data_IF_321427346444
#
_entry.id   IF_321427346444
#
_cell.length_a   1.000
_cell.length_b   1.000
_cell.length_c   1.000
_cell.angle_alpha   90.00
_cell.angle_beta   90.00
_cell.angle_gamma   90.00
#
_symmetry.space_group_name_H-M   'P 1'
#
loop_
_entity.id
_entity.type
_entity.pdbx_description
1 polymer ?
#
# COMPACT_ATOMS: atom_id res chain seq x y z
N UNK A 1 -5.95 2.98 -18.69
CA UNK A 1 -7.15 3.69 -17.99
C UNK A 1 -6.72 4.22 -16.45
N UNK A 2 -5.05 4.14 -16.57
CA UNK A 2 -4.74 4.77 -14.66
C UNK A 2 -4.78 6.04 -14.89
N UNK A 3 -5.02 6.83 -13.75
CA UNK A 3 -5.38 7.83 -13.60
C UNK A 3 -4.10 9.08 -12.82
N UNK A 4 -3.82 8.55 -11.58
CA UNK A 4 -2.52 8.96 -10.43
C UNK A 4 -2.93 7.97 -9.22
N UNK A 5 -1.08 8.52 -8.44
CA UNK A 5 -1.33 8.05 -7.35
C UNK A 5 -1.05 9.61 -6.50
N UNK A 6 -1.85 9.64 -5.68
CA UNK A 6 -2.07 10.50 -4.29
C UNK A 6 -1.47 10.12 -3.06
N UNK A 7 -1.24 11.26 -1.78
CA UNK A 7 -1.44 10.79 -0.16
C UNK A 7 -2.74 10.74 -0.50
N UNK A 8 -2.97 9.79 0.50
CA UNK A 8 -4.23 9.83 1.12
C UNK A 8 -4.74 11.27 1.67
N UNK A 9 -6.00 11.24 1.25
CA UNK A 9 -6.91 12.77 1.15
C UNK A 9 -6.52 13.82 0.44
N UNK A 10 -5.21 13.70 -0.63
CA UNK A 10 -4.89 14.67 -1.01
C UNK A 10 -6.10 14.61 -2.71
N UNK A 11 -6.12 16.16 -3.37
CA UNK A 11 -6.85 16.13 -4.55
C UNK A 11 -6.01 15.41 -5.71
N UNK A 12 -7.10 14.68 -6.35
CA UNK A 12 -6.86 13.54 -7.54
C UNK A 12 -6.59 15.00 -8.95
N UNK A 13 -5.45 14.67 -9.29
CA UNK A 13 -4.74 15.31 -10.48
C UNK A 13 -4.10 13.81 -11.54
N UNK A 14 -4.65 13.98 -12.69
CA UNK A 14 -4.55 13.22 -13.91
C UNK A 14 -2.97 13.40 -13.91
N UNK A 15 -2.33 12.04 -14.02
CA UNK A 15 -0.91 11.76 -14.37
C UNK A 15 0.30 11.98 -12.84
N UNK A 16 -0.59 12.24 -11.89
CA UNK A 16 0.44 12.26 -10.83
C UNK A 16 0.70 11.03 -10.10
N UNK A 17 2.25 10.88 -9.42
CA UNK A 17 2.86 9.83 -9.52
C UNK A 17 3.46 10.34 -8.03
N UNK A 18 3.61 8.90 -6.95
CA UNK A 18 3.67 9.64 -5.60
C UNK A 18 5.19 8.76 -5.29
N UNK A 19 6.27 8.69 -4.54
CA UNK A 19 7.24 8.53 -4.02
C UNK A 19 6.90 8.67 -2.70
N UNK A 20 7.17 7.52 -1.90
CA UNK A 20 7.31 7.81 -0.66
C UNK A 20 8.52 8.24 -0.36
N UNK A 21 9.24 9.00 1.38
CA UNK A 21 10.21 8.99 1.83
C UNK A 21 11.28 8.30 1.82
N UNK A 22 12.82 7.93 1.62
CA UNK A 22 13.37 7.09 1.57
C UNK A 22 13.70 6.94 3.24
N UNK A 23 13.63 5.46 3.22
CA UNK A 23 14.55 4.52 4.63
C UNK A 23 15.63 4.95 4.81
N UNK A 24 16.39 5.25 5.80
CA UNK A 24 17.81 5.58 5.97
C UNK A 24 18.42 4.62 6.33
N UNK A 25 19.25 3.68 5.82
CA UNK A 25 20.71 3.14 6.52
C UNK A 25 19.10 1.39 6.84
N UNK A 26 18.40 1.09 5.82
CA UNK A 26 17.43 0.31 6.49
C UNK A 26 16.95 -0.64 4.76
N UNK A 27 17.67 -1.70 4.43
CA UNK A 27 17.38 -2.06 3.13
C UNK A 27 16.42 -3.86 3.54
N UNK A 28 16.65 -4.17 4.57
CA UNK A 28 16.59 -5.71 5.19
C UNK A 28 14.72 -5.72 5.35
N UNK A 29 14.61 -4.45 6.38
CA UNK A 29 12.71 -4.25 6.78
C UNK A 29 12.46 -2.72 6.70
N UNK A 30 12.56 -2.49 5.63
CA UNK A 30 12.18 -0.86 5.62
C UNK A 30 10.78 -0.99 6.24
N UNK A 31 10.28 0.07 6.56
CA UNK A 31 9.24 0.46 7.23
C UNK A 31 8.28 2.16 6.54
N UNK A 32 7.44 2.43 5.44
CA UNK A 32 7.36 3.93 5.13
C UNK A 32 6.21 4.43 5.84
N UNK A 33 5.42 3.07 6.56
CA UNK A 33 3.97 3.48 7.88
C UNK A 33 2.79 4.77 6.31
N UNK A 34 3.04 4.59 5.11
CA UNK A 34 2.17 5.50 4.47
C UNK A 34 1.42 4.89 3.65
N UNK A 35 0.68 5.72 3.37
CA UNK A 35 -1.11 5.88 2.76
C UNK A 35 -1.42 6.54 1.43
N UNK A 36 -2.07 5.84 0.16
CA UNK A 36 -1.57 6.31 -0.88
C UNK A 36 -3.12 6.00 -1.42
N UNK A 37 -3.45 6.75 -2.61
CA UNK A 37 -4.97 6.39 -3.35
C UNK A 37 -4.28 5.88 -4.74
N UNK A 38 -4.95 5.26 -4.98
CA UNK A 38 -4.47 4.82 -6.68
C UNK A 38 -6.05 5.03 -7.59
N UNK A 39 -5.78 5.70 -8.74
CA UNK A 39 -7.04 6.14 -8.96
C UNK A 39 -7.62 5.88 -10.21
N UNK A 40 -8.19 5.26 -11.10
CA UNK A 40 -8.41 4.44 -12.36
C UNK A 40 -9.53 4.71 -12.66
N UNK A 41 -9.84 4.82 -14.69
CA UNK A 41 -11.09 5.02 -14.89
C UNK A 41 -11.97 3.33 -14.82
N UNK A 42 -11.04 2.90 -15.38
CA UNK A 42 -11.40 1.07 -15.51
C UNK A 42 -10.62 0.43 -15.15
N UNK A 43 -10.54 -0.49 -13.69
CA UNK A 43 -9.52 -1.34 -13.32
C UNK A 43 -9.20 -2.33 -14.53
N UNK A 44 -9.85 -2.91 -15.51
CA UNK A 44 -9.74 -4.06 -16.14
C UNK A 44 -8.05 -3.38 -16.98
N UNK A 45 -8.37 -1.98 -17.44
CA UNK A 45 -6.94 -1.44 -17.97
C UNK A 45 -6.20 -0.60 -17.44
N UNK A 46 -6.44 -0.68 -16.26
CA UNK A 46 -5.47 -0.18 -15.51
C UNK A 46 -4.25 -1.39 -14.71
N UNK A 47 -2.54 -0.37 -14.35
CA UNK A 47 -1.76 -1.64 -14.21
C UNK A 47 -1.49 -0.59 -12.69
N UNK A 48 -1.14 -0.86 -11.85
CA UNK A 48 -0.49 -0.72 -10.73
C UNK A 48 1.23 -1.44 -10.32
N UNK A 49 1.91 -0.01 -10.91
CA UNK A 49 3.62 -0.03 -10.54
C UNK A 49 4.27 -0.15 -9.17
N UNK A 50 4.83 -0.89 -8.59
CA UNK A 50 5.96 -0.63 -7.76
C UNK A 50 7.02 -0.92 -7.92
N UNK A 51 8.03 0.54 -7.82
CA UNK A 51 9.09 0.76 -7.84
C UNK A 51 10.32 0.64 -6.64
N UNK A 52 10.84 0.30 -6.68
CA UNK A 52 11.94 0.11 -5.38
C UNK A 52 13.28 0.86 -6.00
N UNK A 53 13.53 2.47 -5.06
CA UNK A 53 14.63 2.63 -5.51
C UNK A 53 15.92 2.95 -4.79
N UNK A 54 17.07 2.66 -4.75
CA UNK A 54 17.83 3.04 -3.77
C UNK A 54 18.60 3.98 -4.08
N UNK A 55 18.48 5.07 -3.38
CA UNK A 55 18.63 6.56 -3.09
C UNK A 55 20.16 6.39 -3.10
N UNK A 56 21.00 7.25 -3.87
CA UNK A 56 22.44 6.58 -3.79
C UNK A 56 23.27 8.49 -3.66
N UNK A 57 24.21 8.80 -3.62
CA UNK A 57 24.62 10.28 -3.59
C UNK A 57 24.47 10.95 -4.79
N UNK A 58 24.40 10.02 -5.77
CA UNK A 58 24.37 10.28 -7.17
C UNK A 58 23.32 10.69 -8.27
N UNK A 59 21.96 9.61 -7.41
CA UNK A 59 21.06 9.29 -7.93
C UNK A 59 20.07 8.71 -7.04
N UNK A 60 19.29 7.81 -8.12
CA UNK A 60 18.36 6.60 -7.37
C UNK A 60 18.58 5.41 -8.35
N UNK A 61 18.71 4.37 -7.99
CA UNK A 61 18.99 3.35 -8.79
C UNK A 61 17.56 2.29 -9.04
N UNK A 62 17.15 1.89 -10.02
CA UNK A 62 16.16 0.88 -9.87
C UNK A 62 16.55 -0.50 -9.14
N UNK A 63 16.27 -1.10 -8.07
CA UNK A 63 16.50 -1.93 -7.46
C UNK A 63 15.72 -3.29 -7.59
N UNK A 64 14.32 -2.86 -7.72
CA UNK A 64 13.42 -3.96 -8.13
C UNK A 64 11.61 -3.42 -8.05
N UNK A 65 10.78 -4.23 -8.76
CA UNK A 65 9.57 -3.60 -9.29
C UNK A 65 9.11 -4.74 -9.46
N UNK A 66 7.30 -4.37 -8.93
CA UNK A 66 6.33 -5.51 -9.57
C UNK A 66 5.55 -4.52 -10.31
N UNK A 67 4.55 -5.03 -11.17
CA UNK A 67 3.70 -4.89 -11.49
C UNK A 67 2.44 -5.56 -11.98
N UNK A 68 1.24 -5.09 -11.44
CA UNK A 68 -0.37 -5.92 -11.32
C UNK A 68 -1.07 -5.27 -11.82
N UNK A 69 -2.14 -6.15 -12.37
CA UNK A 69 -3.56 -6.16 -12.56
C UNK A 69 -4.21 -5.27 -11.99
N UNK A 70 -4.78 -4.31 -11.99
CA UNK A 70 -5.47 -3.28 -10.72
C UNK A 70 -6.71 -4.27 -10.61
N UNK A 71 -7.65 -5.09 -11.18
CA UNK A 71 -8.35 -5.76 -11.40
C UNK A 71 -7.94 -7.20 -10.65
N UNK A 72 -7.40 -7.60 -10.93
CA UNK A 72 -6.42 -8.94 -10.00
C UNK A 72 -5.96 -8.38 -8.88
N UNK A 73 -5.80 -7.48 -8.32
CA UNK A 73 -5.90 -7.24 -6.51
C UNK A 73 -6.47 -7.75 -5.81
N UNK A 74 -6.03 -8.42 -4.76
CA UNK A 74 -6.71 -8.81 -3.89
C UNK A 74 -7.13 -7.93 -2.44
N UNK A 75 -7.91 -7.67 -1.61
CA UNK A 75 -7.87 -6.73 -0.83
C UNK A 75 -7.68 -7.53 0.32
N UNK A 76 -7.18 -6.42 1.66
CA UNK A 76 -6.83 -6.82 2.95
C UNK A 76 -4.44 -6.94 2.99
N UNK A 77 -4.51 -7.31 4.10
CA UNK A 77 -3.04 -7.78 4.26
C UNK A 77 -2.21 -8.53 3.09
N UNK A 78 -1.28 -8.09 2.25
CA UNK A 78 -0.58 -8.87 1.12
C UNK A 78 0.63 -8.68 0.83
N UNK A 79 1.23 -9.70 0.51
CA UNK A 79 2.38 -9.71 0.35
C UNK A 79 2.62 -9.58 -1.03
N UNK A 80 3.61 -8.68 -1.59
CA UNK A 80 3.64 -8.02 -3.19
C UNK A 80 5.36 -9.07 -2.93
N UNK A 81 5.60 -9.96 -3.88
CA UNK A 81 6.81 -10.38 -4.25
C UNK A 81 7.42 -9.45 -5.58
N UNK A 82 8.59 -9.39 -5.37
CA UNK A 82 9.45 -8.21 -6.28
C UNK A 82 10.14 -8.75 -7.53
N UNK A 83 10.27 -8.16 -8.51
CA UNK A 83 11.34 -8.51 -9.50
C UNK A 83 12.51 -7.87 -9.32
N UNK A 84 13.62 -8.18 -10.05
CA UNK A 84 14.81 -7.72 -10.01
C UNK A 84 14.81 -6.55 -11.63
N UNK A 85 15.96 -6.03 -11.96
CA UNK A 85 15.30 -4.61 -12.97
C UNK A 85 15.76 -5.89 -14.32
N UNK A 86 16.09 -7.30 -13.92
CA UNK A 86 16.17 -7.94 -15.23
C UNK A 86 15.11 -8.97 -15.35
N UNK A 87 14.03 -8.86 -14.68
CA UNK A 87 12.78 -9.63 -14.39
C UNK A 87 12.96 -10.84 -13.36
N UNK A 88 13.85 -11.17 -13.26
CA UNK A 88 13.57 -12.36 -12.74
C UNK A 88 13.22 -12.17 -11.37
N UNK A 89 12.25 -13.60 -10.33
CA UNK A 89 11.80 -13.38 -9.11
C UNK A 89 12.99 -12.91 -7.75
N UNK A 90 12.70 -12.14 -7.44
CA UNK A 90 13.53 -12.20 -6.04
C UNK A 90 13.09 -13.46 -4.96
N UNK A 91 13.99 -14.13 -4.41
CA UNK A 91 13.79 -14.84 -3.28
C UNK A 91 13.06 -14.27 -2.27
N UNK A 92 13.93 -13.77 -1.50
CA UNK A 92 13.21 -12.74 -0.53
C UNK A 92 12.67 -11.14 -0.73
N UNK A 93 12.81 -10.70 -1.97
CA UNK A 93 12.36 -9.46 -1.91
C UNK A 93 10.79 -9.28 -2.08
N UNK A 94 9.79 -8.33 -1.07
CA UNK A 94 9.11 -8.63 -1.31
C UNK A 94 8.39 -7.30 -0.15
N UNK A 95 7.28 -6.29 -0.75
CA UNK A 95 6.65 -5.40 -0.38
C UNK A 95 4.64 -6.16 0.66
N UNK A 96 5.26 -5.83 1.96
CA UNK A 96 3.93 -6.17 2.76
C UNK A 96 2.97 -4.87 3.02
N UNK A 97 1.69 -4.57 2.09
CA UNK A 97 0.84 -3.64 1.73
C UNK A 97 -0.51 -4.42 2.52
N UNK A 98 -1.19 -3.22 2.64
CA UNK A 98 -2.78 -3.54 3.06
C UNK A 98 -3.78 -2.72 1.79
N UNK A 99 -4.08 -3.89 1.24
CA UNK A 99 -5.00 -3.19 -0.10
C UNK A 99 -7.09 -2.62 0.28
N UNK A 100 -7.21 -1.87 0.04
CA UNK A 100 -8.26 -1.51 -0.10
C UNK A 100 -9.07 -0.81 -1.37
N UNK A 101 -10.41 -1.38 -1.85
CA UNK A 101 -10.78 -1.30 -3.54
C UNK A 101 -12.21 -0.53 -2.88
N UNK A 102 -12.45 0.40 -3.56
CA UNK A 102 -13.29 1.15 -3.32
C UNK A 102 -13.99 1.33 -5.08
N UNK A 103 -14.83 0.68 -5.43
CA UNK A 103 -15.56 1.32 -7.00
C UNK A 103 -16.68 2.54 -6.33
N UNK A 104 -16.50 3.41 -7.13
CA UNK A 104 -17.33 4.86 -7.24
C UNK A 104 -17.99 4.79 -8.54
N UNK A 105 -19.01 4.55 -8.75
CA UNK A 105 -20.49 4.76 -9.36
C UNK A 105 -20.54 6.25 -9.73
N UNK A 106 -20.06 7.29 -10.62
CA UNK A 106 -20.35 8.67 -10.47
C UNK A 106 -19.40 8.57 -11.85
N UNK A 107 -20.02 9.82 -12.72
CA UNK A 107 -19.21 10.75 -13.68
C UNK A 107 -17.93 10.67 -13.60
N UNK A 108 -16.91 10.63 -14.16
CA UNK A 108 -14.99 11.04 -14.31
C UNK A 108 -15.17 12.32 -13.60
N UNK A 109 -16.18 13.41 -14.25
CA UNK A 109 -15.72 14.94 -14.85
C UNK A 109 -15.81 15.71 -13.46
N UNK A 110 -16.76 14.91 -11.83
CA UNK A 110 -16.73 15.58 -10.89
C UNK A 110 -15.50 15.48 -9.99
N UNK A 111 -14.46 14.32 -10.68
CA UNK A 111 -13.61 14.25 -9.42
C UNK A 111 -12.10 14.94 -9.85
N UNK A 112 -12.28 14.99 -11.46
CA UNK A 112 -10.94 16.18 -11.67
C UNK A 112 -10.98 17.29 -11.95
N UNK A 113 -12.31 17.63 -12.58
CA UNK A 113 -12.58 19.31 -12.37
C UNK A 113 -12.87 19.83 -11.43
N UNK A 114 -12.65 20.54 -10.26
CA UNK A 114 -13.25 21.69 -9.61
C UNK A 114 -12.64 22.14 -8.26
N UNK A 115 -12.72 23.11 -8.00
CA UNK A 115 -11.98 24.12 -6.56
C UNK A 115 -12.75 22.82 -4.95
N UNK A 116 -12.30 22.37 -4.55
CA UNK A 116 -12.74 22.14 -3.44
C UNK A 116 -13.56 23.04 -2.37
N UNK A 117 -15.26 22.83 -3.08
CA UNK A 117 -15.73 23.44 -1.60
C UNK A 117 -17.15 22.44 -1.92
N UNK A 118 -16.59 21.48 -0.34
CA UNK A 118 -18.09 21.42 0.30
C UNK A 118 -18.96 20.61 0.04
N UNK A 119 -19.19 19.07 -0.38
CA UNK A 119 -20.09 18.42 0.68
C UNK A 119 -20.17 16.70 0.11
N UNK A 120 -19.47 16.08 1.12
CA UNK A 120 -20.78 14.77 1.54
C UNK A 120 -19.84 14.42 2.56
N UNK A 121 -20.48 13.92 3.71
CA UNK A 121 -20.72 12.95 4.47
C UNK A 121 -20.01 11.48 4.51
N UNK A 122 -18.64 12.09 5.32
CA UNK A 122 -17.67 11.23 5.26
C UNK A 122 -18.61 9.74 6.37
N UNK A 123 -18.73 8.81 5.75
CA UNK A 123 -18.93 7.66 5.94
C UNK A 123 -18.07 7.37 6.96
N UNK A 124 -18.12 7.83 8.47
CA UNK A 124 -16.65 7.13 9.62
C UNK A 124 -17.37 5.64 9.42
N UNK A 125 -16.57 4.22 8.83
CA UNK A 125 -16.76 3.61 9.82
C UNK A 125 -15.23 3.53 9.86
N UNK A 126 -15.15 3.56 11.13
CA UNK A 126 -14.07 3.70 12.35
C UNK A 126 -13.72 2.19 12.49
N UNK A 127 -13.38 0.98 11.66
CA UNK A 127 -13.22 0.17 12.15
C UNK A 127 -11.78 -0.03 13.09
N UNK A 128 -11.86 0.39 13.99
CA UNK A 128 -10.88 0.33 15.30
C UNK A 128 -10.23 -1.62 14.86
N UNK A 129 -8.50 -1.45 14.79
CA UNK A 129 -8.31 -2.61 14.70
C UNK A 129 -8.95 -3.53 16.23
N UNK A 130 -9.42 -4.20 16.67
CA UNK A 130 -9.27 -5.12 17.67
C UNK A 130 -7.63 -5.69 18.13
N UNK A 131 -7.55 -5.42 19.33
CA UNK A 131 -6.15 -6.15 19.66
C UNK A 131 -6.48 -7.77 19.11
N UNK A 132 -5.61 -8.17 19.05
CA UNK A 132 -5.44 -9.90 18.49
C UNK A 132 -5.87 -10.59 20.06
N UNK A 133 -7.03 -11.34 20.27
CA UNK A 133 -7.00 -11.93 21.70
C UNK A 133 -6.41 -13.22 21.08
N UNK A 134 -5.19 -13.60 21.63
CA UNK A 134 -4.67 -14.76 21.17
C UNK A 134 -5.00 -15.39 22.80
N UNK A 135 -4.99 -16.72 22.48
CA UNK A 135 -5.07 -17.94 23.88
C UNK A 135 -4.02 -17.02 25.11
N UNK A 136 -5.14 -16.73 25.87
CA UNK A 136 -3.99 -16.76 27.19
C UNK A 136 -3.43 -18.13 27.52
N UNK A 137 -1.99 -17.96 27.44
CA UNK A 137 -1.15 -19.45 28.04
C UNK A 137 -1.87 -19.00 29.67
N UNK A 138 -2.51 -19.97 30.23
CA UNK A 138 -3.08 -20.46 31.82
C UNK A 138 -1.46 -20.83 31.88
N UNK A 139 -1.10 -20.13 33.29
CA UNK A 139 0.57 -20.02 33.57
C UNK A 139 0.21 -20.93 34.71
N UNK A 140 0.06 -22.40 34.75
CA UNK A 140 0.09 -23.18 35.80
C UNK A 140 0.78 -23.01 37.18
N UNK A 141 1.43 -22.57 37.96
CA UNK A 141 2.02 -22.86 38.83
C UNK A 141 2.58 -24.27 39.05
N UNK A 142 3.97 -23.47 38.89
CA UNK A 142 5.26 -25.28 39.33
C UNK A 142 4.58 -25.67 40.80
N UNK A 143 4.52 -26.51 41.19
CA UNK A 143 4.75 -27.36 42.37
C UNK A 143 5.84 -27.15 42.90
N UNK A 144 5.63 -26.70 44.03
CA UNK A 144 7.52 -26.81 44.52
C UNK A 144 8.25 -28.39 44.40
N UNK A 145 8.77 -28.68 44.10
CA UNK A 145 9.86 -30.10 43.89
C UNK A 145 9.62 -30.87 45.93
N UNK A 146 9.69 -31.34 46.52
CA UNK A 146 9.99 -32.09 47.77
C UNK A 146 11.25 -32.80 47.76
N UNK A 147 11.95 -32.17 48.56
CA UNK A 147 12.89 -33.48 48.66
C UNK A 147 13.26 -33.84 50.61
#
# INVERSE_FOLDING_TARGET
>A
NFRCVVPEGDPFSNGAAHQTAPVEKDGLHPRWDTHVDCVAGEEEDALLAFHVYEKTRTGSDLIAYEILPMHAMRTGYRMIRLRSPTGSRLQFGALFVNIKKEARTGALGTLLDGPAKKANKRCKSSIVPRPFDGPQADEKPLEPLEA
#
